data_IF_491340168755
#
_entry.id   IF_491340168755
#
_cell.length_a   1.000
_cell.length_b   1.000
_cell.length_c   1.000
_cell.angle_alpha   90.00
_cell.angle_beta   90.00
_cell.angle_gamma   90.00
#
_symmetry.space_group_name_H-M   'P 1'
#
loop_
_entity.id
_entity.type
_entity.pdbx_description
1 polymer ?
#
# COMPACT_ATOMS: atom_id res chain seq x y z
N UNK A 1 -12.84 -8.40 -7.44
CA UNK A 1 -11.32 -9.06 -6.73
C UNK A 1 -10.15 -8.30 -8.27
N UNK A 2 -9.03 -7.90 -8.41
CA UNK A 2 -8.36 -7.74 -9.25
C UNK A 2 -6.65 -9.13 -9.09
N UNK A 3 -6.71 -9.65 -10.31
CA UNK A 3 -5.38 -10.44 -9.79
C UNK A 3 -3.95 -9.72 -9.80
N UNK A 4 -2.51 -10.67 -9.56
CA UNK A 4 -1.46 -10.06 -9.50
C UNK A 4 -0.91 -9.37 -10.80
N UNK A 5 -1.22 -10.35 -11.70
CA UNK A 5 -0.99 -9.69 -12.98
C UNK A 5 -1.35 -8.05 -13.71
N UNK A 6 -3.00 -8.10 -13.12
CA UNK A 6 -3.63 -7.18 -13.53
C UNK A 6 -3.56 -5.62 -12.71
N UNK A 7 -2.95 -5.80 -11.76
CA UNK A 7 -2.58 -4.69 -10.61
C UNK A 7 -2.05 -3.54 -10.88
N UNK A 8 -0.70 -3.73 -11.57
CA UNK A 8 0.31 -3.05 -12.23
C UNK A 8 -0.78 -2.08 -12.96
N UNK A 9 -1.79 -2.48 -14.16
CA UNK A 9 -2.36 -1.76 -15.01
C UNK A 9 -3.15 -1.38 -14.58
N UNK A 10 -4.19 -1.60 -13.29
CA UNK A 10 -5.44 -1.12 -13.04
C UNK A 10 -4.78 0.42 -12.11
N UNK A 11 -3.34 0.09 -11.22
CA UNK A 11 -3.00 0.84 -10.75
C UNK A 11 -2.62 2.19 -11.82
N UNK A 12 -1.88 2.15 -13.26
CA UNK A 12 -1.82 2.98 -13.61
C UNK A 12 -2.64 3.67 -14.29
N UNK A 13 -3.75 3.18 -14.81
CA UNK A 13 -5.60 3.78 -14.71
C UNK A 13 -5.56 4.70 -13.79
N UNK A 14 -5.21 4.00 -12.74
CA UNK A 14 -6.18 5.12 -11.28
C UNK A 14 -4.87 6.62 -11.16
N UNK A 15 -4.06 6.08 -11.16
CA UNK A 15 -2.60 6.92 -11.19
C UNK A 15 -2.61 8.09 -12.29
N UNK A 16 -2.31 7.79 -13.39
CA UNK A 16 -1.98 8.86 -15.02
C UNK A 16 -2.73 9.83 -14.62
N UNK A 17 -3.99 10.19 -14.17
CA UNK A 17 -4.77 11.70 -14.04
C UNK A 17 -4.23 12.01 -12.69
N UNK A 18 -3.55 11.58 -11.67
CA UNK A 18 -3.96 11.89 -10.58
C UNK A 18 -2.55 12.61 -10.02
N UNK A 19 -2.65 14.01 -9.74
CA UNK A 19 -1.23 14.90 -8.93
C UNK A 19 -0.83 14.48 -7.83
N UNK A 20 -1.33 13.65 -7.04
CA UNK A 20 -0.70 12.96 -5.78
C UNK A 20 -0.72 11.79 -6.05
N UNK A 21 0.38 10.95 -5.86
CA UNK A 21 0.53 9.57 -6.26
C UNK A 21 1.46 8.94 -4.99
N UNK A 22 0.45 9.26 -4.01
CA UNK A 22 0.59 8.37 -2.79
C UNK A 22 -0.10 7.11 -2.34
N UNK A 23 -0.16 6.31 -2.22
CA UNK A 23 -0.62 4.70 -1.88
C UNK A 23 -0.54 4.38 -0.51
N UNK A 24 -1.17 3.61 0.12
CA UNK A 24 -1.48 3.31 1.61
C UNK A 24 -1.79 1.51 0.99
N UNK A 25 -0.75 0.67 1.66
CA UNK A 25 -0.67 -0.90 1.27
C UNK A 25 -1.56 -1.35 2.43
N UNK A 26 -2.67 -1.63 2.91
CA UNK A 26 -3.12 -2.94 4.07
C UNK A 26 -2.87 -3.39 4.08
N UNK A 27 -2.21 -4.46 5.11
CA UNK A 27 -2.31 -6.00 5.00
C UNK A 27 -1.73 -6.66 6.14
N UNK A 28 -2.11 -7.56 6.07
CA UNK A 28 -2.22 -8.92 7.70
C UNK A 28 -0.49 -8.75 8.08
N UNK A 29 -0.24 -8.73 9.35
CA UNK A 29 1.38 -8.56 9.78
C UNK A 29 1.79 -9.71 9.80
N UNK A 30 1.48 -10.68 9.37
CA UNK A 30 1.82 -11.98 9.40
C UNK A 30 2.46 -12.67 7.80
N UNK A 31 1.93 -11.41 6.94
CA UNK A 31 2.28 -11.94 5.64
C UNK A 31 4.07 -11.87 4.95
N UNK A 32 4.27 -12.70 4.43
CA UNK A 32 5.79 -12.82 4.30
C UNK A 32 5.99 -11.45 3.18
N UNK A 33 7.28 -11.14 3.75
CA UNK A 33 7.93 -10.09 2.64
C UNK A 33 8.07 -10.01 1.41
N UNK A 34 8.39 -11.43 0.96
CA UNK A 34 8.15 -11.92 -0.94
C UNK A 34 7.01 -11.43 -1.08
N UNK A 35 5.41 -11.99 0.02
CA UNK A 35 4.40 -11.29 -1.09
C UNK A 35 4.21 -9.92 -1.08
N UNK A 36 4.50 -8.92 -0.05
CA UNK A 36 4.34 -7.72 -0.39
C UNK A 36 5.13 -6.85 -1.23
N UNK A 37 6.95 -7.67 -1.72
CA UNK A 37 7.33 -6.84 -2.59
C UNK A 37 6.83 -6.92 -4.00
N UNK A 38 5.81 -7.46 -3.91
CA UNK A 38 5.50 -8.20 -5.77
C UNK A 38 4.39 -6.76 -5.65
N UNK A 39 3.41 -6.26 -4.56
CA UNK A 39 2.54 -5.69 -5.01
C UNK A 39 3.50 -4.01 -4.67
N UNK A 40 4.52 -3.52 -3.96
CA UNK A 40 5.41 -2.67 -4.37
C UNK A 40 5.54 -2.67 -5.59
N UNK A 41 6.21 -3.56 -6.22
CA UNK A 41 7.17 -3.42 -7.37
C UNK A 41 6.09 -3.04 -8.44
N UNK A 42 4.71 -3.44 -8.42
CA UNK A 42 3.28 -3.12 -9.38
C UNK A 42 3.27 -2.42 -9.15
N UNK A 43 2.98 -1.56 -8.13
CA UNK A 43 2.74 0.20 -7.70
C UNK A 43 3.73 0.80 -8.24
N UNK A 44 5.22 0.65 -7.81
CA UNK A 44 6.02 1.80 -8.21
C UNK A 44 6.48 1.55 -10.20
N UNK A 45 6.23 0.36 -10.85
CA UNK A 45 5.72 0.58 -12.26
C UNK A 45 4.50 1.03 -12.60
N UNK A 46 3.51 1.13 -12.08
CA UNK A 46 1.81 2.11 -12.15
C UNK A 46 2.54 3.16 -12.19
N UNK A 47 3.75 3.71 -11.45
CA UNK A 47 3.66 5.39 -11.44
C UNK A 47 3.24 5.93 -10.09
N UNK A 48 3.22 5.15 -8.55
CA UNK A 48 3.08 5.50 -7.77
C UNK A 48 4.58 5.86 -7.36
N UNK A 49 4.07 7.27 -6.82
CA UNK A 49 5.53 8.17 -5.86
C UNK A 49 6.07 7.21 -4.74
N UNK A 50 4.90 7.46 -3.66
CA UNK A 50 4.99 7.29 -2.66
C UNK A 50 3.80 6.06 -1.95
N UNK A 51 4.82 4.93 -1.19
CA UNK A 51 4.21 4.01 -1.30
C UNK A 51 4.36 3.62 1.03
N UNK A 52 2.89 3.89 1.36
CA UNK A 52 3.43 3.82 2.77
C UNK A 52 2.83 2.25 2.99
N UNK A 53 2.96 1.55 3.86
CA UNK A 53 2.51 0.35 4.60
C UNK A 53 1.79 0.51 5.80
N UNK A 54 0.68 -0.35 5.98
CA UNK A 54 -0.21 0.26 6.97
C UNK A 54 -0.45 -1.24 7.53
N UNK A 55 0.13 -1.96 8.67
CA UNK A 55 -0.73 -3.59 8.99
C UNK A 55 -1.56 -2.91 10.39
N UNK A 56 -2.29 -4.07 10.85
CA UNK A 56 -3.37 -4.04 11.70
C UNK A 56 -2.11 -3.50 13.45
N UNK A 57 -1.05 -4.34 14.10
CA UNK A 57 0.01 -4.05 14.84
C UNK A 57 0.21 -2.80 14.60
N UNK A 58 0.81 -2.00 13.55
CA UNK A 58 0.93 -0.59 13.19
C UNK A 58 -0.57 0.22 13.76
N UNK A 59 -1.40 0.42 13.63
CA UNK A 59 -2.82 1.06 13.86
C UNK A 59 -2.56 1.16 15.58
N UNK A 60 -2.84 -0.05 16.24
CA UNK A 60 -2.78 -0.47 17.33
C UNK A 60 -1.77 0.50 18.12
N UNK A 61 -0.48 0.42 17.60
CA UNK A 61 0.91 0.95 18.12
C UNK A 61 0.43 1.93 18.32
N UNK A 62 -0.01 2.95 17.29
CA UNK A 62 -0.40 4.38 17.26
C UNK A 62 -1.47 4.72 18.01
N UNK A 63 -2.58 3.88 18.23
CA UNK A 63 -3.54 4.31 19.17
C UNK A 63 -3.21 4.25 20.57
N UNK A 64 -2.15 3.31 20.96
CA UNK A 64 -1.60 3.27 22.22
C UNK A 64 -0.38 4.77 22.67
N UNK A 65 -0.12 5.48 21.69
CA UNK A 65 0.68 6.64 21.85
C UNK A 65 0.03 7.97 21.74
N UNK A 66 -1.04 7.63 21.56
CA UNK A 66 -2.05 9.19 21.44
C UNK A 66 -1.99 9.65 23.14
N UNK A 67 -1.69 10.68 23.68
CA UNK A 67 -1.91 11.14 25.01
C UNK A 67 -3.30 11.88 24.48
N UNK A 68 -4.49 11.27 25.23
CA UNK A 68 -5.14 11.60 26.27
C UNK A 68 -5.98 12.28 25.15
N UNK A 69 -7.57 12.19 24.90
CA UNK A 69 -8.61 13.02 24.82
C UNK A 69 -9.17 13.19 25.97
#
# INVERSE_FOLDING_TARGET
>A
DVQLPELEERLRTIFEDRKDKTMFISGDGSLRYGDIINVIDAAKGAGVEKVGIVTEGMRKGASATAPGA
#
